data_IF_705698529976
#
_entry.id   IF_705698529976
#
_cell.length_a   1.000
_cell.length_b   1.000
_cell.length_c   1.000
_cell.angle_alpha   90.00
_cell.angle_beta   90.00
_cell.angle_gamma   90.00
#
_symmetry.space_group_name_H-M   'P 1'
#
loop_
_entity.id
_entity.type
_entity.pdbx_description
1 polymer ?
#
# COMPACT_ATOMS: atom_id res chain seq x y z
N UNK A 1 -4.63 15.69 17.02
CA UNK A 1 -4.71 16.34 18.11
C UNK A 1 -6.20 16.55 18.21
N UNK A 2 -6.87 17.74 17.28
CA UNK A 2 -7.86 18.09 17.14
C UNK A 2 -9.26 17.33 17.81
N UNK A 3 -8.81 15.92 16.50
CA UNK A 3 -10.03 14.87 16.49
C UNK A 3 -9.87 13.79 17.71
N UNK A 4 -8.96 13.69 18.48
CA UNK A 4 -9.07 13.37 19.85
C UNK A 4 -9.60 13.89 21.08
N UNK A 5 -9.35 15.62 20.91
CA UNK A 5 -10.22 16.24 22.10
C UNK A 5 -11.69 16.02 21.69
N UNK A 6 -12.07 16.53 20.64
CA UNK A 6 -13.62 15.92 19.83
C UNK A 6 -13.77 14.68 20.53
N UNK A 7 -13.04 13.33 20.36
CA UNK A 7 -12.96 11.75 20.95
C UNK A 7 -13.08 12.14 22.42
N UNK A 8 -12.82 13.08 23.07
CA UNK A 8 -12.34 12.83 24.61
C UNK A 8 -13.90 13.33 25.17
N UNK A 9 -14.37 14.34 24.16
CA UNK A 9 -15.89 14.98 24.99
C UNK A 9 -16.92 13.72 25.06
N UNK A 10 -16.76 12.71 24.03
CA UNK A 10 -17.86 11.64 24.55
C UNK A 10 -17.78 10.61 25.94
N UNK A 11 -16.49 10.74 26.41
CA UNK A 11 -16.30 9.93 27.92
C UNK A 11 -17.41 10.05 28.49
N UNK A 12 -17.86 10.97 29.00
CA UNK A 12 -18.57 11.28 30.16
C UNK A 12 -20.24 10.95 29.86
N UNK A 13 -20.42 11.10 28.28
CA UNK A 13 -21.90 10.49 27.82
C UNK A 13 -21.49 8.77 27.68
N UNK A 14 -20.16 8.03 27.40
CA UNK A 14 -19.94 6.68 27.35
C UNK A 14 -20.23 6.18 28.92
N UNK A 15 -19.59 6.83 29.98
CA UNK A 15 -19.95 6.71 31.11
C UNK A 15 -21.57 6.83 31.92
N UNK A 16 -22.36 8.09 31.16
CA UNK A 16 -23.35 7.85 31.41
C UNK A 16 -24.57 6.84 30.80
N UNK A 17 -24.20 5.94 29.46
CA UNK A 17 -24.54 4.95 29.37
C UNK A 17 -24.57 3.99 29.97
N UNK A 18 -23.36 3.57 30.35
CA UNK A 18 -22.81 2.02 30.38
C UNK A 18 -23.62 1.77 32.24
N UNK A 19 -23.62 3.36 33.10
CA UNK A 19 -24.43 3.37 33.86
C UNK A 19 -25.87 2.53 33.84
N UNK A 20 -26.42 3.36 32.76
CA UNK A 20 -27.99 2.62 32.39
C UNK A 20 -28.29 1.31 32.29
N UNK A 21 -27.02 1.29 31.31
CA UNK A 21 -27.36 -0.17 30.87
C UNK A 21 -26.83 -1.19 32.03
N UNK A 22 -26.38 -1.11 33.05
CA UNK A 22 -25.40 -1.63 34.61
C UNK A 22 -26.81 -1.85 35.27
N UNK A 23 -27.98 -0.76 35.31
CA UNK A 23 -29.33 -0.23 35.86
C UNK A 23 -30.29 -1.10 35.31
N UNK A 24 -30.09 -1.29 33.98
CA UNK A 24 -31.19 -2.34 33.27
C UNK A 24 -31.08 -3.49 33.58
N UNK A 25 -29.82 -4.05 33.52
CA UNK A 25 -29.11 -5.73 34.47
C UNK A 25 -29.91 -5.74 35.25
N UNK A 26 -29.98 -4.88 36.51
CA UNK A 26 -30.34 -4.85 37.93
C UNK A 26 -31.69 -5.42 38.26
N UNK A 27 -32.46 -4.34 36.99
CA UNK A 27 -34.10 -4.44 36.78
C UNK A 27 -34.14 -5.58 36.64
N UNK A 28 -33.92 -5.84 35.73
CA UNK A 28 -33.96 -7.60 34.99
C UNK A 28 -33.87 -8.66 35.91
N UNK A 29 -32.60 -8.13 36.72
CA UNK A 29 -32.62 -9.41 37.66
C UNK A 29 -33.01 -9.93 38.70
N UNK A 30 -34.23 -8.84 38.99
CA UNK A 30 -35.02 -8.58 40.06
C UNK A 30 -34.62 -7.67 41.41
N UNK A 31 -33.66 -7.23 41.51
CA UNK A 31 -32.94 -6.47 42.59
C UNK A 31 -33.39 -5.28 43.01
N UNK A 32 -34.09 -4.82 41.67
CA UNK A 32 -34.89 -3.77 41.75
C UNK A 32 -36.17 -3.40 40.89
N UNK A 33 -37.20 -2.45 41.52
CA UNK A 33 -38.34 -2.78 41.16
C UNK A 33 -38.30 -1.89 39.43
N UNK A 34 -39.31 -2.41 39.02
CA UNK A 34 -39.23 -1.64 37.25
C UNK A 34 -39.64 -0.49 37.48
N UNK A 35 -40.11 0.35 37.88
CA UNK A 35 -40.60 2.11 38.41
C UNK A 35 -39.75 2.40 39.38
N UNK A 36 -38.98 1.84 39.71
CA UNK A 36 -37.99 2.29 40.64
C UNK A 36 -37.69 4.13 39.93
N UNK A 37 -37.43 5.07 40.95
CA UNK A 37 -36.97 6.06 40.53
C UNK A 37 -35.23 6.19 40.14
N UNK A 38 -34.53 6.94 39.51
CA UNK A 38 -33.52 7.38 39.45
C UNK A 38 -33.00 8.02 40.94
N UNK A 39 -31.90 6.88 41.43
CA UNK A 39 -31.18 7.31 42.88
C UNK A 39 -29.84 6.37 42.83
N UNK A 40 -29.44 6.99 44.20
CA UNK A 40 -28.37 6.36 44.36
C UNK A 40 -27.19 6.54 43.27
N UNK A 41 -25.90 5.63 43.08
CA UNK A 41 -24.81 5.49 42.30
C UNK A 41 -25.20 5.96 40.39
N UNK A 42 -26.74 5.82 40.14
CA UNK A 42 -27.08 6.06 39.25
C UNK A 42 -27.22 7.03 38.92
N UNK A 43 -27.98 8.04 39.79
CA UNK A 43 -28.27 9.51 40.24
C UNK A 43 -26.66 10.29 39.89
N UNK A 44 -25.62 9.96 40.54
CA UNK A 44 -24.37 10.33 41.06
C UNK A 44 -24.10 10.31 39.62
N UNK A 45 -23.98 9.12 38.82
CA UNK A 45 -23.04 8.88 37.15
C UNK A 45 -23.93 10.44 36.52
N UNK A 46 -25.14 9.95 36.41
CA UNK A 46 -26.13 11.14 35.39
C UNK A 46 -25.77 12.60 35.64
N UNK A 47 -26.23 12.85 37.18
CA UNK A 47 -25.24 14.23 37.00
C UNK A 47 -23.89 14.48 37.03
N UNK A 48 -22.89 13.81 37.27
CA UNK A 48 -21.91 13.59 36.49
C UNK A 48 -21.82 13.80 35.12
N UNK A 49 -22.14 13.61 34.37
CA UNK A 49 -22.13 13.35 33.01
C UNK A 49 -23.12 14.39 32.43
N UNK A 50 -24.31 15.07 32.90
CA UNK A 50 -24.97 15.90 32.72
C UNK A 50 -24.37 17.52 32.85
N UNK A 51 -23.80 17.34 34.26
CA UNK A 51 -22.76 18.90 34.37
C UNK A 51 -21.56 18.82 32.93
N UNK A 52 -21.02 17.84 32.84
CA UNK A 52 -19.83 17.84 31.73
C UNK A 52 -20.36 18.12 30.55
N UNK A 53 -21.28 17.90 30.09
CA UNK A 53 -22.14 17.75 28.80
C UNK A 53 -22.62 19.54 28.74
N UNK A 54 -23.01 19.88 29.84
CA UNK A 54 -23.37 21.39 30.15
C UNK A 54 -22.64 22.23 30.00
N UNK A 55 -21.24 22.30 30.68
CA UNK A 55 -20.01 22.77 30.21
C UNK A 55 -19.83 22.83 29.57
N UNK A 56 -19.05 21.70 27.94
CA UNK A 56 -18.83 21.26 27.22
C UNK A 56 -20.19 22.46 25.39
N UNK A 57 -21.29 22.38 25.89
CA UNK A 57 -22.54 23.24 25.53
C UNK A 57 -22.33 24.33 25.87
N UNK A 58 -22.57 25.54 26.55
CA UNK A 58 -21.86 26.49 27.13
C UNK A 58 -20.77 26.84 26.76
N UNK A 59 -19.93 26.34 26.88
CA UNK A 59 -18.44 26.57 26.04
C UNK A 59 -18.55 26.51 24.67
N UNK A 60 -19.30 26.45 23.90
CA UNK A 60 -19.21 25.99 22.45
C UNK A 60 -18.54 25.38 22.40
N UNK A 61 -18.19 24.16 22.75
CA UNK A 61 -16.98 23.40 22.21
C UNK A 61 -17.59 21.68 21.64
N UNK A 62 -18.78 21.94 21.42
CA UNK A 62 -19.73 20.67 20.51
C UNK A 62 -20.22 21.78 19.08
N UNK A 63 -20.10 22.66 19.33
CA UNK A 63 -20.54 23.12 17.47
C UNK A 63 -19.61 23.30 16.64
N UNK A 64 -20.31 22.20 15.53
CA UNK A 64 -19.80 21.63 14.60
C UNK A 64 -19.55 19.96 14.77
N UNK A 65 -19.53 19.76 16.10
CA UNK A 65 -19.42 18.22 15.96
C UNK A 65 -20.78 17.47 16.64
N UNK A 66 -22.03 18.18 17.31
CA UNK A 66 -22.84 17.37 17.65
C UNK A 66 -23.87 18.63 16.85
N UNK A 67 -25.18 17.63 16.26
CA UNK A 67 -25.82 18.14 15.80
C UNK A 67 -27.19 18.84 17.02
N UNK A 68 -27.27 19.81 16.34
CA UNK A 68 -28.44 20.72 17.48
C UNK A 68 -29.82 20.19 18.07
N UNK A 69 -30.17 19.46 17.09
CA UNK A 69 -31.46 18.34 17.58
C UNK A 69 -30.86 16.91 18.68
N UNK A 70 -29.67 16.72 18.20
CA UNK A 70 -28.98 15.43 19.35
C UNK A 70 -28.92 16.44 20.59
N UNK A 71 -28.67 17.67 20.73
CA UNK A 71 -27.74 18.54 21.88
C UNK A 71 -29.50 18.78 22.45
N UNK A 72 -30.39 19.64 22.09
CA UNK A 72 -31.72 19.44 22.72
C UNK A 72 -32.18 18.41 23.29
N UNK A 73 -32.44 17.15 22.32
CA UNK A 73 -32.61 15.72 22.61
C UNK A 73 -32.37 15.77 23.94
N UNK A 74 -30.98 15.65 24.11
CA UNK A 74 -30.23 15.00 25.56
C UNK A 74 -30.29 15.98 26.55
N UNK A 75 -29.87 16.90 26.30
CA UNK A 75 -30.26 18.41 27.40
C UNK A 75 -31.62 17.84 28.11
N UNK A 76 -32.61 17.46 27.10
CA UNK A 76 -34.22 17.44 27.70
C UNK A 76 -34.18 16.00 28.57
N UNK A 77 -33.83 15.13 28.21
CA UNK A 77 -33.85 13.26 28.57
C UNK A 77 -32.83 13.94 30.49
N UNK A 78 -31.44 14.37 30.32
CA UNK A 78 -30.98 14.47 31.54
C UNK A 78 -31.63 14.84 32.47
N UNK A 79 -32.35 16.43 32.00
CA UNK A 79 -32.89 16.90 32.97
C UNK A 79 -34.59 15.99 33.76
N UNK A 80 -35.31 15.23 32.76
CA UNK A 80 -35.94 14.36 33.12
C UNK A 80 -35.18 13.05 34.09
N UNK A 81 -34.14 12.62 33.86
CA UNK A 81 -33.69 11.30 34.41
C UNK A 81 -33.40 11.67 35.69
N UNK A 82 -33.23 13.07 35.97
CA UNK A 82 -32.82 14.22 37.08
C UNK A 82 -33.52 14.58 37.79
N UNK A 83 -34.55 14.28 37.57
CA UNK A 83 -35.86 14.73 37.95
C UNK A 83 -36.15 16.87 38.10
N UNK A 84 -35.73 17.32 37.49
CA UNK A 84 -35.29 18.79 37.15
C UNK A 84 -36.73 19.46 36.76
N UNK A 85 -37.36 18.24 35.50
CA UNK A 85 -38.72 18.28 34.78
C UNK A 85 -39.79 16.85 35.48
N UNK A 86 -41.02 17.40 35.93
CA UNK A 86 -42.00 16.75 36.09
C UNK A 86 -42.37 15.82 35.19
N UNK A 87 -42.81 14.33 35.44
CA UNK A 87 -43.12 13.13 34.45
C UNK A 87 -44.27 13.56 33.63
N UNK A 88 -44.82 14.45 34.45
CA UNK A 88 -46.28 14.45 33.45
C UNK A 88 -45.87 15.58 32.25
N UNK A 89 -45.27 16.12 32.63
CA UNK A 89 -44.44 16.96 31.23
C UNK A 89 -43.67 15.66 30.09
N UNK A 90 -43.07 15.19 30.40
CA UNK A 90 -42.58 14.03 29.36
C UNK A 90 -43.65 13.69 28.00
N UNK A 91 -44.97 14.01 28.19
CA UNK A 91 -46.10 13.61 27.04
C UNK A 91 -45.72 14.84 26.04
N UNK A 92 -45.82 16.27 26.46
CA UNK A 92 -45.32 17.46 25.37
C UNK A 92 -44.20 17.27 24.77
N UNK A 93 -43.24 16.93 25.76
CA UNK A 93 -41.94 16.84 24.53
C UNK A 93 -41.65 15.68 23.79
N UNK A 94 -42.10 14.71 24.02
CA UNK A 94 -42.16 13.11 23.46
C UNK A 94 -43.28 12.61 23.05
N UNK A 95 -44.87 13.33 23.14
CA UNK A 95 -45.71 12.46 22.96
C UNK A 95 -46.52 11.29 23.56
N UNK A 96 -45.68 10.39 24.41
CA UNK A 96 -46.12 9.58 25.53
C UNK A 96 -45.99 9.80 26.64
N UNK A 97 -46.54 9.08 27.44
CA UNK A 97 -47.08 9.25 29.09
C UNK A 97 -45.38 8.81 29.24
N UNK A 98 -44.61 9.94 30.36
CA UNK A 98 -43.40 9.59 30.92
C UNK A 98 -43.73 8.51 31.97
N UNK A 99 -42.77 7.29 31.55
CA UNK A 99 -42.46 6.58 33.02
C UNK A 99 -40.46 6.57 33.45
N UNK A 100 -40.41 5.98 34.54
CA UNK A 100 -39.21 6.18 35.19
C UNK A 100 -38.07 5.01 33.80
N UNK A 101 -38.69 3.98 33.51
CA UNK A 101 -38.37 3.12 32.45
C UNK A 101 -38.01 3.77 31.09
N UNK A 102 -39.00 4.67 30.68
CA UNK A 102 -38.75 5.56 29.40
C UNK A 102 -37.88 6.54 29.28
N UNK A 103 -37.79 7.18 30.39
CA UNK A 103 -37.01 8.27 30.46
C UNK A 103 -35.40 7.64 30.53
N UNK A 104 -35.40 6.55 31.08
CA UNK A 104 -34.07 6.60 30.88
C UNK A 104 -33.66 4.91 29.50
N UNK A 105 -34.66 4.78 29.08
CA UNK A 105 -34.44 4.21 27.18
C UNK A 105 -34.42 5.90 26.34
N UNK A 106 -35.06 6.27 26.85
CA UNK A 106 -34.89 7.74 25.64
C UNK A 106 -33.12 8.26 26.00
N UNK A 107 -33.09 8.35 27.22
CA UNK A 107 -31.56 8.73 27.58
C UNK A 107 -30.63 8.30 26.96
N UNK A 108 -30.81 6.44 27.14
CA UNK A 108 -30.02 5.92 26.53
C UNK A 108 -30.01 5.80 25.07
N UNK A 109 -31.03 5.93 24.54
CA UNK A 109 -30.96 6.26 23.05
C UNK A 109 -30.53 7.73 22.25
N UNK A 110 -30.20 8.32 23.57
CA UNK A 110 -30.41 9.85 22.95
C UNK A 110 -28.45 9.76 23.15
N UNK A 111 -27.92 9.24 24.04
CA UNK A 111 -26.70 9.07 24.20
C UNK A 111 -25.86 8.41 23.46
N UNK A 112 -26.34 7.10 23.00
CA UNK A 112 -25.70 6.74 21.31
C UNK A 112 -25.57 7.85 20.31
N UNK A 113 -26.52 8.08 19.89
CA UNK A 113 -27.01 9.27 18.92
C UNK A 113 -25.94 10.27 19.32
N UNK A 114 -25.71 10.60 20.49
CA UNK A 114 -24.45 12.05 20.54
C UNK A 114 -22.64 11.18 20.64
N UNK A 115 -22.77 9.88 21.08
CA UNK A 115 -21.62 9.25 21.18
C UNK A 115 -21.12 9.30 19.50
N UNK A 116 -22.06 8.55 18.92
CA UNK A 116 -21.45 8.49 17.36
C UNK A 116 -21.43 9.75 16.81
N UNK A 117 -21.88 11.09 16.82
CA UNK A 117 -21.70 11.71 16.15
C UNK A 117 -20.47 12.51 16.58
N UNK A 118 -19.54 12.50 18.38
CA UNK A 118 -18.76 12.96 18.41
C UNK A 118 -17.42 11.70 18.38
N UNK A 119 -17.82 10.47 17.90
CA UNK A 119 -16.38 9.82 17.48
C UNK A 119 -16.01 9.71 16.00
N UNK A 120 -17.89 9.70 15.28
CA UNK A 120 -17.27 9.98 13.73
C UNK A 120 -16.15 10.45 13.25
N UNK A 121 -15.28 11.05 13.18
CA UNK A 121 -14.00 12.34 13.14
C UNK A 121 -12.98 11.23 13.52
N UNK A 122 -12.79 10.74 14.40
CA UNK A 122 -11.63 9.63 14.63
C UNK A 122 -11.49 8.80 13.77
N UNK A 123 -12.66 8.09 12.99
CA UNK A 123 -13.43 6.91 12.62
C UNK A 123 -12.78 6.71 11.41
N UNK A 124 -13.21 8.44 11.01
CA UNK A 124 -13.02 8.54 9.56
C UNK A 124 -11.46 8.88 9.42
N UNK A 125 -10.59 9.12 10.04
CA UNK A 125 -9.21 9.34 10.20
C UNK A 125 -8.72 8.00 10.04
N UNK A 126 -9.11 6.94 11.16
CA UNK A 126 -8.41 5.56 10.95
C UNK A 126 -8.87 5.06 9.67
N UNK A 127 -9.95 5.23 9.48
CA UNK A 127 -10.11 4.69 7.78
C UNK A 127 -9.67 5.44 6.90
N UNK A 128 -9.14 6.06 6.49
CA UNK A 128 -8.42 7.29 5.72
C UNK A 128 -6.72 6.33 5.81
N UNK A 129 -6.75 6.08 6.79
CA UNK A 129 -5.08 5.33 7.21
C UNK A 129 -4.68 4.43 6.99
N UNK A 130 -5.80 3.53 7.20
CA UNK A 130 -5.81 2.19 6.56
C UNK A 130 -5.86 2.46 5.09
N UNK A 131 -6.78 3.24 4.57
CA UNK A 131 -7.03 2.98 3.12
C UNK A 131 -5.69 3.16 2.24
N UNK A 132 -4.81 4.34 2.28
CA UNK A 132 -3.93 4.62 2.42
C UNK A 132 -2.65 3.61 1.91
N UNK A 133 -2.47 2.75 3.41
CA UNK A 133 -1.30 1.49 3.21
C UNK A 133 -1.49 1.05 2.75
N UNK A 134 -2.89 -0.19 2.61
CA UNK A 134 -3.30 -1.00 1.76
C UNK A 134 -2.87 -0.49 0.01
N UNK A 135 -3.63 0.43 -0.12
CA UNK A 135 -3.41 0.88 -1.64
C UNK A 135 -1.83 0.42 -2.52
N UNK A 136 -0.58 1.23 -1.38
CA UNK A 136 0.48 0.61 -1.90
C UNK A 136 0.75 -0.60 -1.76
N UNK A 137 0.68 -1.18 -0.86
CA UNK A 137 0.69 -2.91 -0.91
C UNK A 137 0.50 -3.91 -1.90
N UNK A 138 -0.99 -3.61 -2.81
CA UNK A 138 -1.47 -4.33 -3.97
C UNK A 138 -0.23 -3.99 -5.31
N UNK A 139 0.23 -2.65 -4.90
CA UNK A 139 0.30 -2.35 -6.29
C UNK A 139 2.18 -2.75 -6.22
N UNK A 140 2.61 -3.12 -5.25
CA UNK A 140 3.95 -4.46 -5.37
C UNK A 140 3.61 -5.33 -4.97
N UNK A 141 2.83 -5.92 -5.23
CA UNK A 141 2.40 -7.50 -5.50
C UNK A 141 2.42 -7.79 -6.86
N UNK A 142 1.38 -6.94 -7.29
CA UNK A 142 1.14 -6.99 -9.28
C UNK A 142 2.37 -7.14 -9.67
N UNK A 143 3.53 -6.40 -9.37
CA UNK A 143 4.79 -6.65 -9.92
C UNK A 143 5.46 -7.75 -10.15
N UNK A 144 5.08 -8.62 -8.87
CA UNK A 144 5.56 -10.17 -9.02
C UNK A 144 4.58 -11.01 -10.02
N UNK A 145 3.52 -10.69 -10.21
CA UNK A 145 2.63 -11.24 -11.32
C UNK A 145 2.98 -11.24 -12.84
N UNK A 146 4.06 -10.21 -12.99
CA UNK A 146 4.39 -9.81 -14.44
C UNK A 146 5.52 -11.22 -14.99
N UNK A 147 4.95 -12.04 -16.07
CA UNK A 147 5.25 -12.92 -16.75
C UNK A 147 7.25 -13.13 -16.38
N UNK A 148 7.70 -12.30 -16.84
CA UNK A 148 9.45 -11.91 -16.24
C UNK A 148 9.95 -11.92 -15.24
N UNK A 149 8.97 -11.57 -14.20
CA UNK A 149 9.76 -11.52 -12.90
C UNK A 149 9.06 -13.31 -12.21
N UNK A 150 7.96 -13.92 -12.43
CA UNK A 150 7.87 -15.23 -12.34
C UNK A 150 9.09 -15.94 -12.90
N UNK A 151 9.40 -15.57 -14.20
CA UNK A 151 9.98 -16.45 -14.93
C UNK A 151 11.82 -16.42 -13.50
N UNK A 152 11.92 -15.73 -13.41
CA UNK A 152 13.28 -14.86 -12.50
C UNK A 152 13.00 -15.86 -10.97
N UNK A 153 11.24 -15.99 -10.75
CA UNK A 153 11.30 -16.16 -9.28
C UNK A 153 11.24 -17.87 -9.65
N UNK A 154 10.63 -18.72 -10.64
CA UNK A 154 11.28 -19.92 -10.85
C UNK A 154 12.25 -20.30 -11.03
N UNK A 155 13.28 -19.49 -11.62
CA UNK A 155 14.60 -20.25 -11.27
C UNK A 155 15.34 -20.50 -9.99
N UNK A 156 14.57 -19.80 -9.04
CA UNK A 156 15.01 -20.36 -7.54
C UNK A 156 15.58 -18.93 -6.94
N UNK A 157 15.29 -17.29 -7.82
CA UNK A 157 15.70 -16.18 -7.05
C UNK A 157 14.80 -16.05 -5.67
N UNK A 158 15.15 -15.32 -4.88
CA UNK A 158 14.43 -15.19 -3.29
C UNK A 158 13.71 -14.18 -3.81
N UNK A 159 12.30 -14.23 -3.35
CA UNK A 159 11.67 -12.58 -3.69
C UNK A 159 12.07 -11.69 -3.01
N UNK A 160 12.65 -11.60 -1.44
CA UNK A 160 13.37 -10.40 -0.79
C UNK A 160 14.90 -10.19 -1.57
N UNK A 161 15.02 -10.52 -2.56
CA UNK A 161 16.24 -10.15 -2.74
C UNK A 161 16.32 -9.98 -4.19
N UNK A 162 14.73 -9.70 -5.06
CA UNK A 162 14.63 -8.68 -5.87
C UNK A 162 14.09 -7.48 -5.67
N UNK A 163 14.55 -6.21 -5.92
CA UNK A 163 14.59 -4.57 -5.77
C UNK A 163 13.34 -4.48 -6.56
N UNK A 164 12.57 -2.95 -5.91
CA UNK A 164 11.55 -2.60 -6.67
C UNK A 164 11.54 -2.03 -8.33
N UNK A 165 13.27 -1.27 -8.54
CA UNK A 165 13.56 -1.46 -9.30
C UNK A 165 13.68 -2.19 -10.30
N UNK A 166 14.24 -3.68 -9.76
CA UNK A 166 14.37 -4.78 -10.72
C UNK A 166 13.19 -4.79 -11.45
N UNK A 167 11.88 -5.47 -10.11
CA UNK A 167 10.80 -5.39 -10.68
C UNK A 167 9.99 -4.56 -11.75
N UNK A 168 10.52 -3.05 -11.47
CA UNK A 168 9.81 -2.50 -12.59
C UNK A 168 10.54 -2.60 -13.84
N UNK A 169 11.79 -2.92 -13.76
CA UNK A 169 12.47 -3.07 -15.33
C UNK A 169 12.18 -4.43 -15.91
N UNK A 170 11.47 -5.67 -15.20
CA UNK A 170 11.53 -6.52 -15.71
C UNK A 170 9.55 -6.86 -16.39
N UNK A 171 9.24 -5.89 -15.75
CA UNK A 171 7.61 -5.54 -16.19
C UNK A 171 8.25 -4.46 -17.69
N UNK A 172 8.64 -3.84 -17.81
CA UNK A 172 9.03 -3.26 -18.75
C UNK A 172 9.53 -3.55 -20.06
N UNK A 173 10.45 -4.79 -19.78
CA UNK A 173 10.96 -5.61 -20.59
C UNK A 173 10.09 -7.15 -21.19
N UNK A 174 9.00 -7.02 -20.04
CA UNK A 174 7.97 -8.01 -20.61
C UNK A 174 7.57 -8.37 -22.09
N UNK A 175 6.66 -7.51 -22.73
CA UNK A 175 6.64 -6.52 -23.98
C UNK A 175 7.57 -7.49 -24.92
N UNK A 176 8.97 -7.21 -24.58
CA UNK A 176 9.88 -7.50 -25.70
C UNK A 176 10.33 -8.83 -25.60
N UNK A 177 10.39 -9.63 -24.60
CA UNK A 177 10.35 -10.89 -24.53
C UNK A 177 9.56 -11.79 -25.22
N UNK A 178 9.50 -12.64 -26.25
CA UNK A 178 9.03 -13.95 -26.72
C UNK A 178 8.60 -15.08 -25.62
N UNK A 179 9.95 -15.39 -25.36
CA UNK A 179 9.84 -16.69 -24.56
C UNK A 179 11.47 -16.81 -23.70
N UNK A 180 11.07 -16.92 -22.67
CA UNK A 180 12.16 -17.81 -21.70
C UNK A 180 12.43 -19.33 -21.92
N UNK A 181 13.74 -18.88 -22.57
CA UNK A 181 13.92 -20.87 -23.20
C UNK A 181 15.32 -21.26 -21.81
N UNK A 182 15.39 -20.77 -20.97
CA UNK A 182 16.63 -21.36 -20.14
C UNK A 182 16.61 -20.52 -18.74
N UNK A 183 17.60 -20.74 -17.66
CA UNK A 183 18.43 -20.26 -17.10
C UNK A 183 19.72 -20.75 -16.42
N UNK A 184 20.31 -19.15 -15.55
CA UNK A 184 21.36 -19.96 -15.14
C UNK A 184 21.30 -19.07 -14.00
N UNK A 185 21.17 -19.81 -12.16
CA UNK A 185 21.10 -18.65 -10.86
C UNK A 185 22.60 -18.90 -10.43
N UNK A 186 23.29 -18.03 -10.32
CA UNK A 186 24.45 -18.20 -9.70
C UNK A 186 24.53 -17.10 -8.44
N UNK A 187 25.24 -17.63 -7.04
CA UNK A 187 25.50 -16.89 -6.04
C UNK A 187 26.87 -16.09 -6.59
N UNK A 188 26.74 -14.94 -5.92
CA UNK A 188 28.08 -13.69 -5.48
C UNK A 188 28.86 -13.64 -4.61
N UNK A 189 29.60 -13.97 -4.23
CA UNK A 189 30.10 -13.88 -2.96
C UNK A 189 31.36 -12.62 -2.87
N UNK A 190 31.08 -11.70 -2.02
CA UNK A 190 32.21 -10.62 -1.85
C UNK A 190 32.00 -9.39 -3.25
N UNK A 191 31.13 -8.88 -4.03
CA UNK A 191 31.08 -8.18 -5.20
C UNK A 191 31.82 -6.82 -5.11
N UNK A 192 31.71 -6.46 -3.86
CA UNK A 192 32.87 -5.13 -4.20
C UNK A 192 34.52 -5.32 -3.17
N UNK A 193 34.72 -6.53 -3.16
CA UNK A 193 35.69 -6.98 -2.34
C UNK A 193 36.99 -7.15 -3.18
N UNK A 194 38.09 -7.68 -2.60
CA UNK A 194 39.14 -7.91 -3.53
C UNK A 194 39.40 -8.74 -4.78
N UNK A 195 38.76 -10.43 -4.26
CA UNK A 195 38.63 -11.03 -5.16
C UNK A 195 37.06 -11.66 -5.23
N UNK A 196 36.60 -11.11 -5.88
CA UNK A 196 34.78 -11.04 -5.98
C UNK A 196 35.00 -12.44 -6.59
N UNK A 197 33.68 -13.47 -6.40
CA UNK A 197 33.63 -14.79 -6.57
C UNK A 197 32.40 -15.05 -7.27
N UNK A 198 31.99 -15.82 -8.17
CA UNK A 198 30.97 -16.52 -8.61
C UNK A 198 30.84 -17.80 -8.78
N UNK A 199 29.60 -18.76 -8.52
CA UNK A 199 29.12 -20.08 -7.94
C UNK A 199 28.44 -20.15 -8.47
N UNK A 200 28.02 -21.19 -9.88
CA UNK A 200 26.70 -21.65 -10.27
C UNK A 200 25.70 -22.36 -9.21
N UNK A 201 24.73 -21.82 -8.63
CA UNK A 201 23.36 -22.39 -7.86
C UNK A 201 22.69 -23.57 -8.25
N UNK A 202 22.00 -23.03 -9.72
CA UNK A 202 21.09 -23.72 -10.65
C UNK A 202 21.02 -23.40 -11.84
N UNK A 203 20.57 -24.35 -12.94
CA UNK A 203 20.25 -24.13 -14.11
C UNK A 203 19.33 -25.10 -14.47
N UNK A 204 18.39 -24.12 -15.97
CA UNK A 204 17.24 -24.95 -16.62
C UNK A 204 17.27 -24.27 -18.09
N UNK A 205 16.82 -25.19 -18.46
CA UNK A 205 17.09 -25.27 -19.81
C UNK A 205 17.59 -24.94 -20.82
N UNK A 206 17.79 -24.42 -21.80
CA UNK A 206 18.49 -24.84 -22.20
C UNK A 206 20.65 -24.38 -21.98
N UNK A 207 20.53 -23.82 -20.87
CA UNK A 207 21.57 -23.23 -19.87
C UNK A 207 22.42 -24.83 -19.22
N UNK A 208 21.72 -26.15 -19.66
CA UNK A 208 22.04 -27.56 -18.78
C UNK A 208 23.07 -27.81 -20.11
N UNK A 209 23.19 -27.58 -21.30
CA UNK A 209 23.81 -28.32 -22.12
C UNK A 209 24.96 -27.22 -21.95
N UNK A 210 25.49 -26.19 -21.78
CA UNK A 210 25.78 -24.82 -21.82
C UNK A 210 27.11 -25.22 -20.70
N UNK A 211 28.54 -25.33 -21.69
CA UNK A 211 29.62 -25.54 -21.05
C UNK A 211 29.70 -23.94 -20.14
N UNK A 212 29.48 -23.81 -19.17
CA UNK A 212 30.15 -22.81 -18.22
C UNK A 212 31.87 -22.23 -18.12
N UNK A 213 32.24 -20.61 -18.02
CA UNK A 213 33.34 -20.91 -17.80
C UNK A 213 33.71 -20.86 -15.67
N UNK A 214 32.62 -20.35 -15.13
CA UNK A 214 32.73 -20.66 -13.75
C UNK A 214 32.91 -22.12 -13.47
N UNK A 215 32.84 -22.82 -14.02
CA UNK A 215 33.14 -24.38 -13.69
C UNK A 215 34.26 -24.67 -13.28
N UNK A 216 35.07 -24.10 -14.07
CA UNK A 216 36.81 -23.97 -13.96
C UNK A 216 37.26 -22.58 -13.46
N UNK A 217 36.63 -21.51 -14.03
CA UNK A 217 37.26 -19.90 -13.10
C UNK A 217 36.14 -19.22 -12.12
N UNK A 218 36.21 -19.26 -10.61
CA UNK A 218 35.22 -18.86 -10.09
C UNK A 218 35.71 -17.35 -10.28
N UNK A 219 35.98 -17.06 -10.62
CA UNK A 219 35.94 -15.12 -10.51
C UNK A 219 35.32 -14.29 -11.09
N UNK A 220 34.30 -13.57 -10.36
CA UNK A 220 33.63 -12.86 -11.29
C UNK A 220 33.80 -11.32 -11.86
N UNK A 221 33.94 -11.81 -13.35
CA UNK A 221 34.49 -10.36 -13.95
C UNK A 221 33.27 -10.10 -15.69
N UNK A 222 33.85 -9.08 -16.15
CA UNK A 222 33.14 -8.87 -17.08
C UNK A 222 31.36 -8.40 -16.64
N UNK A 223 30.44 -8.65 -17.85
CA UNK A 223 28.88 -8.29 -17.53
C UNK A 223 28.81 -8.86 -16.35
N UNK A 224 28.82 -10.03 -15.70
CA UNK A 224 28.32 -10.58 -14.66
C UNK A 224 29.06 -9.99 -13.14
N UNK A 225 30.23 -9.73 -12.71
CA UNK A 225 30.64 -8.23 -12.12
C UNK A 225 30.27 -6.80 -12.42
N UNK A 226 30.18 -6.59 -13.79
CA UNK A 226 29.10 -5.21 -13.53
C UNK A 226 27.77 -5.25 -13.33
N UNK A 227 26.54 -6.23 -13.34
CA UNK A 227 25.59 -6.30 -12.96
C UNK A 227 25.49 -6.42 -11.46
N UNK A 228 26.63 -7.22 -10.90
CA UNK A 228 26.69 -7.27 -9.39
C UNK A 228 27.05 -6.03 -8.84
N UNK A 229 28.15 -5.34 -9.47
CA UNK A 229 28.28 -3.67 -8.53
C UNK A 229 27.08 -2.59 -8.85
N UNK A 230 26.81 -2.80 -9.99
CA UNK A 230 25.94 -1.60 -10.35
C UNK A 230 24.41 -1.84 -10.19
N UNK A 231 23.92 -3.43 -9.88
CA UNK A 231 23.16 -3.64 -9.52
C UNK A 231 21.56 -3.28 -9.82
N UNK A 232 21.84 -3.45 -11.59
CA UNK A 232 20.87 -2.92 -12.44
C UNK A 232 20.49 -4.05 -13.29
N UNK A 233 19.59 -4.55 -13.88
CA UNK A 233 19.38 -5.29 -15.02
C UNK A 233 19.89 -4.86 -16.30
N UNK A 234 20.12 -6.05 -16.97
CA UNK A 234 21.29 -6.02 -17.85
C UNK A 234 20.87 -7.00 -19.40
N UNK A 235 20.21 -6.64 -20.46
CA UNK A 235 19.76 -6.94 -21.23
C UNK A 235 21.44 -7.11 -22.27
N UNK A 236 21.97 -8.09 -22.90
CA UNK A 236 23.22 -8.15 -23.48
C UNK A 236 23.16 -10.09 -24.80
N UNK A 237 23.83 -9.60 -25.38
CA UNK A 237 24.52 -11.00 -26.31
C UNK A 237 25.42 -11.69 -25.30
N UNK A 238 25.21 -13.05 -25.54
CA UNK A 238 26.85 -13.61 -25.12
C UNK A 238 28.02 -13.18 -25.79
N UNK A 239 28.79 -13.50 -25.13
CA UNK A 239 30.15 -13.24 -25.76
C UNK A 239 30.72 -14.25 -26.85
N UNK A 240 30.77 -15.50 -26.66
CA UNK A 240 30.98 -16.53 -26.78
C UNK A 240 29.79 -17.10 -27.83
N UNK A 241 28.66 -16.99 -27.74
CA UNK A 241 27.65 -17.88 -28.61
C UNK A 241 26.48 -16.94 -29.25
N UNK A 242 26.85 -15.95 -29.33
CA UNK A 242 25.26 -14.87 -29.32
C UNK A 242 24.35 -14.69 -28.69
N UNK A 243 24.27 -15.60 -28.11
CA UNK A 243 22.77 -15.77 -27.17
C UNK A 243 22.12 -14.51 -26.66
N UNK A 244 20.70 -13.86 -26.90
CA UNK A 244 20.40 -13.11 -25.66
C UNK A 244 20.44 -13.19 -24.21
N UNK A 245 20.61 -12.82 -23.61
CA UNK A 245 20.44 -13.12 -22.23
C UNK A 245 20.14 -11.82 -21.81
N UNK A 246 19.30 -11.99 -20.29
CA UNK A 246 18.82 -10.97 -19.50
C UNK A 246 19.51 -11.27 -18.06
N UNK A 247 20.57 -10.46 -17.55
CA UNK A 247 20.88 -10.48 -16.24
C UNK A 247 20.56 -9.82 -15.00
N UNK A 248 19.91 -10.28 -14.04
CA UNK A 248 18.86 -9.98 -12.81
C UNK A 248 19.97 -9.88 -11.74
N UNK A 249 19.89 -9.18 -11.26
CA UNK A 249 20.76 -9.02 -9.83
C UNK A 249 19.94 -9.20 -8.83
N UNK A 250 20.33 -10.09 -7.79
CA UNK A 250 19.53 -11.01 -6.26
C UNK A 250 20.45 -10.01 -5.40
N UNK A 251 19.83 -8.65 -5.11
CA UNK A 251 20.47 -8.19 -3.62
C UNK A 251 19.61 -8.01 -2.22
N UNK A 252 20.43 -8.20 -1.12
CA UNK A 252 20.03 -8.46 -0.44
C UNK A 252 21.18 -7.87 1.13
N UNK A 253 20.55 -6.49 1.94
CA UNK A 253 21.17 -5.64 2.66
C UNK A 253 22.22 -5.04 1.80
N UNK A 254 21.56 -3.99 0.50
CA UNK A 254 22.46 -3.28 -0.53
C UNK A 254 23.67 -4.03 -1.11
N UNK A 255 24.20 -5.59 -0.95
CA UNK A 255 24.53 -6.02 -1.65
C UNK A 255 24.54 -6.72 -2.82
N UNK A 256 24.76 -7.43 -3.67
CA UNK A 256 24.66 -8.12 -4.27
C UNK A 256 24.38 -9.85 -4.57
N UNK A 257 23.68 -10.70 -3.87
CA UNK A 257 24.16 -11.74 -3.35
C UNK A 257 24.15 -12.81 -4.13
N UNK A 258 23.40 -12.72 -5.33
CA UNK A 258 23.24 -13.65 -6.72
C UNK A 258 22.73 -12.56 -7.71
N UNK A 259 23.34 -13.72 -8.97
CA UNK A 259 22.52 -12.89 -10.38
C UNK A 259 21.52 -14.30 -10.79
N UNK A 260 20.29 -13.95 -11.18
CA UNK A 260 19.79 -14.58 -12.26
C UNK A 260 20.13 -14.43 -13.57
N UNK A 261 20.99 -15.48 -14.74
CA UNK A 261 20.79 -15.15 -16.16
C UNK A 261 19.59 -15.98 -16.84
N UNK A 262 18.86 -15.02 -17.40
CA UNK A 262 17.48 -15.64 -18.43
C UNK A 262 18.08 -15.63 -19.71
N UNK A 263 17.86 -16.79 -20.47
CA UNK A 263 17.96 -17.13 -21.93
C UNK A 263 17.24 -17.05 -22.64
N UNK A 264 16.70 -15.18 -23.73
CA UNK A 264 15.36 -15.37 -24.04
C UNK A 264 15.64 -15.11 -25.22
N UNK A 265 14.07 -15.34 -25.92
CA UNK A 265 14.15 -14.86 -27.33
C UNK A 265 13.41 -13.74 -27.01
N UNK A 266 13.76 -12.94 -27.93
CA UNK A 266 13.20 -11.40 -28.03
C UNK A 266 12.20 -11.57 -29.29
N UNK A 267 11.22 -10.90 -29.40
CA UNK A 267 10.40 -10.52 -30.79
C UNK A 267 11.42 -9.86 -31.42
N UNK A 268 11.16 -9.85 -32.88
CA UNK A 268 11.77 -8.91 -34.10
C UNK A 268 11.52 -7.61 -33.77
N UNK A 269 10.86 -7.25 -33.76
CA UNK A 269 10.24 -5.65 -33.76
C UNK A 269 8.66 -5.91 -33.42
N UNK A 270 8.46 -4.61 -32.52
CA UNK A 270 7.44 -4.15 -31.43
C UNK A 270 7.01 -2.80 -32.26
N UNK A 271 5.44 -2.63 -31.98
CA UNK A 271 4.56 -1.30 -32.20
C UNK A 271 5.12 -0.23 -31.40
N UNK A 272 5.46 1.09 -32.09
CA UNK A 272 5.87 2.29 -31.61
C UNK A 272 5.50 2.43 -29.98
N UNK A 273 3.92 2.29 -29.49
CA UNK A 273 4.17 2.37 -28.27
C UNK A 273 4.46 1.51 -27.45
N UNK A 274 4.24 0.42 -27.68
CA UNK A 274 5.07 -0.35 -26.64
C UNK A 274 6.53 -0.42 -26.60
N UNK A 275 7.04 -0.49 -27.81
CA UNK A 275 8.85 0.36 -27.95
C UNK A 275 9.22 0.88 -27.17
N UNK A 276 8.43 2.08 -26.94
CA UNK A 276 8.24 3.57 -26.38
C UNK A 276 8.49 3.10 -24.71
N UNK A 277 7.43 2.15 -24.30
CA UNK A 277 7.28 1.93 -22.96
C UNK A 277 8.62 0.94 -22.83
N UNK A 278 8.74 -0.14 -23.16
CA UNK A 278 9.81 -0.86 -22.97
C UNK A 278 11.05 -0.05 -22.74
N UNK A 279 11.81 0.75 -23.61
CA UNK A 279 12.77 1.90 -23.62
C UNK A 279 12.87 2.69 -22.69
N UNK A 280 11.62 3.30 -22.23
CA UNK A 280 11.61 4.04 -21.10
C UNK A 280 11.60 3.48 -20.03
N UNK A 281 11.20 2.16 -19.75
CA UNK A 281 11.07 0.93 -18.89
C UNK A 281 12.66 0.65 -18.24
N UNK A 282 13.33 0.54 -19.55
CA UNK A 282 14.77 0.01 -19.54
C UNK A 282 16.08 0.68 -19.82
N UNK A 283 15.98 2.11 -18.42
CA UNK A 283 17.47 2.54 -18.13
C UNK A 283 16.79 3.87 -19.05
N UNK A 284 15.81 4.16 -19.24
CA UNK A 284 15.17 5.19 -19.94
C UNK A 284 16.26 5.65 -21.18
N UNK A 285 16.55 4.26 -21.89
CA UNK A 285 17.17 4.44 -23.12
C UNK A 285 16.17 5.01 -24.42
N UNK A 286 14.78 5.23 -24.38
CA UNK A 286 14.02 6.01 -25.41
C UNK A 286 14.44 7.44 -25.22
N UNK A 287 14.79 8.06 -24.08
CA UNK A 287 15.26 9.60 -23.96
C UNK A 287 16.69 9.34 -24.26
N UNK A 288 17.51 8.64 -23.83
CA UNK A 288 18.96 9.09 -24.44
C UNK A 288 18.64 8.70 -25.87
N UNK A 289 17.97 7.91 -26.70
CA UNK A 289 18.17 8.16 -28.23
C UNK A 289 17.70 9.18 -28.39
N UNK A 290 16.28 9.48 -28.21
CA UNK A 290 15.85 10.86 -28.67
C UNK A 290 16.99 11.69 -28.38
N UNK A 291 17.59 12.41 -26.97
CA UNK A 291 18.66 13.06 -27.38
C UNK A 291 19.58 13.32 -28.00
N UNK A 292 20.08 12.05 -28.37
CA UNK A 292 20.82 11.45 -29.02
C UNK A 292 20.94 12.32 -30.47
N UNK A 293 19.24 11.52 -31.10
CA UNK A 293 18.83 11.60 -32.58
C UNK A 293 18.44 13.27 -33.02
N UNK A 294 17.94 14.25 -31.98
CA UNK A 294 16.97 15.41 -31.69
C UNK A 294 18.49 16.72 -31.37
N UNK A 295 19.94 15.81 -31.41
CA UNK A 295 21.68 16.52 -31.58
C UNK A 295 21.32 17.49 -33.09
N UNK A 296 20.69 16.44 -34.22
CA UNK A 296 20.68 16.65 -35.26
C UNK A 296 19.48 16.91 -36.50
N UNK A 297 19.02 15.95 -36.11
CA UNK A 297 17.08 15.58 -36.60
C UNK A 297 16.38 16.89 -35.61
N UNK A 298 15.63 17.15 -36.14
CA UNK A 298 14.01 18.00 -35.17
C UNK A 298 13.42 17.16 -34.41
N UNK A 299 13.00 16.28 -34.29
CA UNK A 299 12.20 15.30 -33.68
C UNK A 299 12.76 13.46 -33.87
N UNK A 300 12.73 12.73 -32.98
CA UNK A 300 12.73 10.90 -33.14
C UNK A 300 11.28 10.50 -33.68
N UNK A 301 11.79 9.84 -34.98
CA UNK A 301 10.49 9.25 -35.50
C UNK A 301 10.17 8.13 -35.05
N UNK A 302 9.05 8.04 -34.03
CA UNK A 302 8.89 6.10 -33.48
C UNK A 302 9.00 5.14 -34.64
N UNK A 303 8.13 5.67 -35.87
CA UNK A 303 7.95 4.78 -36.96
C UNK A 303 9.43 4.15 -37.61
N UNK A 304 10.45 4.81 -37.57
CA UNK A 304 11.96 4.90 -37.76
C UNK A 304 12.09 3.87 -36.85
N UNK A 305 12.20 4.29 -35.38
CA UNK A 305 12.51 3.55 -34.69
C UNK A 305 11.89 2.02 -34.34
N UNK A 306 10.71 1.83 -34.80
CA UNK A 306 9.95 0.35 -35.11
C UNK A 306 10.40 -0.34 -36.14
N UNK A 307 11.00 0.13 -37.04
CA UNK A 307 11.76 -0.39 -38.05
C UNK A 307 12.74 -1.16 -37.71
N UNK A 308 13.59 -1.11 -36.42
CA UNK A 308 14.82 -1.43 -36.16
C UNK A 308 14.37 -2.71 -35.07
N UNK A 309 15.28 -3.59 -35.17
CA UNK A 309 15.26 -4.89 -34.21
C UNK A 309 15.18 -4.15 -32.67
N UNK A 310 14.33 -4.64 -32.11
CA UNK A 310 14.41 -4.45 -30.35
C UNK A 310 15.78 -5.12 -29.62
N UNK A 311 16.43 -6.05 -30.29
CA UNK A 311 17.40 -6.84 -29.74
C UNK A 311 18.62 -5.66 -30.08
N UNK A 312 18.93 -4.92 -30.85
CA UNK A 312 19.98 -3.98 -31.29
C UNK A 312 19.58 -2.93 -30.43
N UNK A 313 18.00 -2.44 -29.98
CA UNK A 313 18.08 -1.37 -29.37
C UNK A 313 18.05 -1.29 -28.05
N UNK A 314 18.27 -2.59 -27.25
CA UNK A 314 18.24 -3.00 -25.96
C UNK A 314 19.80 -3.05 -25.57
N UNK A 315 20.40 -3.32 -26.54
CA UNK A 315 22.04 -4.00 -26.12
C UNK A 315 23.11 -3.11 -26.86
N UNK A 316 22.83 -2.43 -28.32
CA UNK A 316 23.86 -1.80 -28.76
C UNK A 316 24.40 -0.28 -28.34
N UNK A 317 25.26 0.64 -27.97
CA UNK A 317 25.26 1.80 -27.77
C UNK A 317 24.17 2.47 -28.42
N UNK A 318 23.88 3.59 -27.49
CA UNK A 318 22.98 4.65 -27.82
C UNK A 318 23.07 5.72 -28.85
N UNK A 319 24.57 5.88 -29.17
CA UNK A 319 24.90 6.80 -30.50
C UNK A 319 25.01 5.67 -31.91
N UNK A 320 25.22 4.65 -31.55
CA UNK A 320 25.42 3.45 -33.12
C UNK A 320 23.65 3.51 -33.14
N UNK A 321 22.90 3.44 -32.50
CA UNK A 321 21.54 3.34 -32.74
C UNK A 321 21.10 5.06 -33.40
N UNK A 322 21.20 6.11 -32.68
CA UNK A 322 21.00 7.14 -33.43
C UNK A 322 21.65 7.73 -34.48
N UNK A 323 22.83 7.11 -34.58
CA UNK A 323 23.64 7.10 -35.95
C UNK A 323 22.95 6.66 -37.29
N UNK A 324 21.68 5.34 -36.72
CA UNK A 324 20.79 5.11 -37.68
C UNK A 324 19.65 5.80 -38.46
N UNK A 325 19.20 6.48 -37.33
CA UNK A 325 18.10 7.24 -36.87
C UNK A 325 18.02 8.63 -37.88
N UNK A 326 19.42 8.82 -37.56
CA UNK A 326 20.03 10.32 -38.26
C UNK A 326 20.42 9.96 -40.37
N UNK A 327 19.48 10.71 -40.92
CA UNK A 327 19.51 11.11 -42.40
C UNK A 327 20.74 10.83 -42.81
#
# INVERSE_FOLDING_TARGET
EAAGAVDAQARPLRMAHAAIEGEAQRRQSGTTGADAPVDGPLYVDLRSAAGAFADELRSGRLNGHLEASTAVRLSTHFRFALGDVPLESYQLEFGRVGTPALVLDGLAASLTVAIEELTRPIDAIKHQAKTVTVGISRTDETLFEARLAREVLASGAPRDSLSYRTLRVLVALDPAVAEVVGFTRYRVDGPNGQVPTVAIVDRGGVSVGIPSRTDRDPTLRGTKHRVAVEREVLVTRGARDGRTIVLVPEVKDRESVGITLLHVVLRDRLSPDVLRGVLQGYDNRYGAVRDAVCETEPDLSDDLLAELRIVDLLTEPVQTIADRLRG
#
